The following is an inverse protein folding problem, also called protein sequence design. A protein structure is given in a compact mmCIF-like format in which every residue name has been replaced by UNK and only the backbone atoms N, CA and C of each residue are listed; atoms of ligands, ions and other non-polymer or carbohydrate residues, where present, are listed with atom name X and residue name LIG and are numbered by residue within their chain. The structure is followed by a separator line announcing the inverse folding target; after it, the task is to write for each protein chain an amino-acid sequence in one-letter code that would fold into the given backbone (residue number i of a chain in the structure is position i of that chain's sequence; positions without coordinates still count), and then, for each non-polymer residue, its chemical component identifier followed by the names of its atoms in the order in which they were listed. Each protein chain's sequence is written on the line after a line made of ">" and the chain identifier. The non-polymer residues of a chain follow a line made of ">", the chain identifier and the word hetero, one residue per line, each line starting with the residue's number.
data_IF_973846185343
#
_entry.id   IF_973846185343
#
_cell.length_a   1.000
_cell.length_b   1.000
_cell.length_c   1.000
_cell.angle_alpha   90.00
_cell.angle_beta   90.00
_cell.angle_gamma   90.00
#
_symmetry.space_group_name_H-M   'P 1'
#
loop_
_entity.id
_entity.type
_entity.pdbx_description
1 polymer ?
#
# COMPACT_ATOMS: atom_id res chain seq x y z
N UNK A 1 -18.76 10.72 14.49
CA UNK A 1 -17.93 10.01 13.68
C UNK A 1 -17.28 11.39 12.66
N UNK A 2 -16.00 11.55 12.94
CA UNK A 2 -15.50 13.16 12.21
C UNK A 2 -14.45 12.42 11.47
N UNK A 3 -14.56 12.63 10.11
CA UNK A 3 -13.58 12.59 9.07
C UNK A 3 -12.54 13.71 8.75
N UNK A 4 -11.06 13.42 8.41
CA UNK A 4 -10.16 14.31 8.31
C UNK A 4 -9.26 14.00 7.30
N UNK A 5 -8.87 15.07 6.34
CA UNK A 5 -7.07 14.61 5.77
C UNK A 5 -6.28 14.30 6.68
N UNK A 6 -5.42 13.36 5.86
CA UNK A 6 -4.48 13.03 7.19
C UNK A 6 -3.90 14.76 7.19
N UNK A 7 -3.83 15.41 6.14
CA UNK A 7 -2.99 16.68 6.36
C UNK A 7 -3.03 17.99 7.59
N UNK A 8 -4.62 17.25 8.31
CA UNK A 8 -4.84 18.91 9.29
C UNK A 8 -4.69 17.51 10.18
N UNK A 9 -4.36 16.87 10.53
CA UNK A 9 -3.77 15.49 11.38
C UNK A 9 -2.22 15.72 12.24
N UNK A 10 -1.70 15.10 12.99
CA UNK A 10 -0.96 14.72 13.30
C UNK A 10 -0.36 13.34 13.43
N UNK A 11 1.07 12.93 12.84
CA UNK A 11 1.61 11.91 12.45
C UNK A 11 1.30 10.71 13.49
N UNK A 12 1.06 10.81 14.98
CA UNK A 12 0.81 9.86 16.17
C UNK A 12 -0.59 9.39 15.62
N UNK A 13 -1.79 10.78 15.59
CA UNK A 13 -2.73 10.30 14.83
C UNK A 13 -3.28 9.07 14.03
N UNK A 14 -2.26 9.11 12.98
CA UNK A 14 -2.35 8.58 11.38
C UNK A 14 -1.52 7.42 12.09
N UNK A 15 -0.38 6.77 12.74
CA UNK A 15 0.00 6.24 13.62
C UNK A 15 -0.92 5.03 14.12
N UNK A 16 -1.73 6.14 15.26
CA UNK A 16 -2.36 5.17 16.35
C UNK A 16 -3.62 4.43 15.55
N UNK A 17 -4.27 4.90 14.51
CA UNK A 17 -5.05 4.45 13.41
C UNK A 17 -5.21 3.62 12.61
N UNK A 18 -3.61 3.65 12.13
CA UNK A 18 -3.06 2.16 11.63
C UNK A 18 -3.04 0.95 12.93
N UNK A 19 -2.77 1.54 14.19
CA UNK A 19 -2.41 0.25 14.91
C UNK A 19 -3.42 -0.80 15.31
N UNK A 20 -4.57 0.53 15.49
CA UNK A 20 -5.56 0.36 16.08
C UNK A 20 -6.44 -0.63 14.85
N UNK A 21 -6.18 -0.66 14.04
CA UNK A 21 -7.14 -1.19 12.90
C UNK A 21 -6.59 -2.44 12.08
N UNK A 22 -5.32 -2.31 12.51
CA UNK A 22 -4.53 -3.93 12.80
C UNK A 22 -4.22 -4.82 13.72
N UNK A 23 -4.62 -4.28 14.56
CA UNK A 23 -4.41 -5.33 15.90
C UNK A 23 -4.63 -6.20 16.02
N UNK A 24 -6.27 -7.18 15.06
CA UNK A 24 -6.41 -8.47 15.04
C UNK A 24 -5.79 -9.25 13.27
N UNK A 25 -5.13 -8.24 12.92
CA UNK A 25 -4.45 -8.68 11.16
C UNK A 25 -3.88 -10.09 11.31
N UNK A 26 -3.31 -10.83 10.47
CA UNK A 26 -2.75 -11.85 10.25
C UNK A 26 -1.47 -11.55 10.33
N UNK A 27 -0.90 -10.75 9.26
CA UNK A 27 0.37 -10.26 9.37
C UNK A 27 0.74 -9.07 10.49
N UNK A 28 1.79 -9.25 11.83
CA UNK A 28 2.27 -8.69 12.78
C UNK A 28 2.39 -6.89 12.22
N UNK A 29 1.67 -6.14 13.15
CA UNK A 29 1.62 -4.65 12.25
C UNK A 29 2.39 -3.67 12.89
N UNK A 30 2.96 -3.90 14.25
CA UNK A 30 3.65 -3.01 15.21
C UNK A 30 4.68 -2.55 14.97
N UNK A 31 4.36 -1.75 14.28
CA UNK A 31 6.04 -0.63 13.66
C UNK A 31 5.81 0.30 14.08
N UNK A 32 7.38 0.82 14.77
CA UNK A 32 7.29 2.30 15.22
C UNK A 32 7.12 3.81 14.64
N UNK A 33 6.44 4.75 15.15
CA UNK A 33 6.24 5.54 14.38
C UNK A 33 7.18 6.21 13.32
N UNK A 34 8.42 6.50 14.17
CA UNK A 34 9.61 6.42 13.14
C UNK A 34 9.70 5.74 12.03
N UNK A 35 9.55 4.38 11.85
CA UNK A 35 9.78 3.44 10.79
C UNK A 35 8.15 3.74 9.95
N UNK A 36 7.30 3.88 10.79
CA UNK A 36 6.14 3.83 10.02
C UNK A 36 6.40 4.82 9.41
N UNK A 37 6.47 6.36 9.61
CA UNK A 37 6.38 7.58 8.94
C UNK A 37 7.59 7.08 7.51
N UNK A 38 8.68 6.74 8.25
CA UNK A 38 9.82 6.62 7.03
C UNK A 38 9.31 5.87 5.86
N UNK A 39 8.74 4.49 6.31
CA UNK A 39 8.34 3.20 5.57
C UNK A 39 6.86 3.89 4.15
N UNK A 40 6.25 4.28 4.66
CA UNK A 40 4.66 4.65 4.27
C UNK A 40 4.57 5.66 4.05
N UNK A 41 5.03 7.06 4.41
CA UNK A 41 5.03 8.14 3.68
C UNK A 41 6.61 8.73 2.75
N UNK A 42 7.60 7.17 2.72
CA UNK A 42 8.68 6.97 1.87
C UNK A 42 8.30 6.61 0.94
N UNK A 43 8.89 5.20 0.08
CA UNK A 43 9.31 4.43 -0.19
C UNK A 43 7.77 3.70 -0.96
N UNK A 44 6.77 3.15 -0.11
CA UNK A 44 5.18 2.81 -0.07
C UNK A 44 4.61 3.81 -1.07
N UNK A 45 5.27 5.22 -0.84
CA UNK A 45 4.51 5.92 -1.79
C UNK A 45 3.21 7.00 -1.40
N UNK A 46 3.06 6.64 0.12
CA UNK A 46 1.72 7.59 0.30
C UNK A 46 1.94 8.77 0.60
N UNK A 47 0.87 9.76 0.19
CA UNK A 47 0.68 11.07 1.41
C UNK A 47 -0.43 11.25 1.85
N UNK A 48 0.29 12.33 2.78
CA UNK A 48 -0.90 12.75 3.76
C UNK A 48 -2.55 13.22 3.06
N UNK A 49 -1.75 13.90 1.75
CA UNK A 49 -3.08 14.84 1.43
C UNK A 49 -4.07 14.00 0.61
N UNK A 50 -3.46 12.92 -0.13
CA UNK A 50 -4.16 11.62 -0.55
C UNK A 50 -4.62 10.53 0.68
N UNK A 51 -4.74 11.09 1.42
CA UNK A 51 -5.28 9.90 3.46
C UNK A 51 -6.24 10.20 3.93
N UNK A 52 -6.53 9.79 4.43
CA UNK A 52 -8.14 10.17 5.16
C UNK A 52 -8.07 9.22 6.62
N UNK A 53 -8.62 9.89 7.68
CA UNK A 53 -8.51 9.72 9.11
C UNK A 53 -9.99 9.53 9.50
N UNK A 54 -10.57 8.50 10.36
CA UNK A 54 -11.69 8.96 10.61
C UNK A 54 -11.75 9.07 12.35
N UNK A 55 -12.45 9.79 12.88
CA UNK A 55 -12.28 10.13 14.47
C UNK A 55 -13.99 9.49 15.15
N UNK A 56 -14.03 8.93 16.54
CA UNK A 56 -14.77 9.02 17.00
C UNK A 56 -14.09 9.36 18.62
N UNK A 57 -15.45 10.41 19.22
CA UNK A 57 -15.04 11.04 20.35
C UNK A 57 -13.45 11.04 20.59
N UNK A 58 -12.75 12.01 19.86
CA UNK A 58 -11.15 12.44 19.54
C UNK A 58 -10.69 10.88 19.89
N UNK A 59 -11.09 9.71 19.18
CA UNK A 59 -9.80 8.61 19.31
C UNK A 59 -10.40 8.05 17.67
N UNK A 60 -8.79 7.76 17.40
CA UNK A 60 -8.80 7.50 15.52
C UNK A 60 -8.89 5.79 15.99
N UNK A 61 -9.93 5.84 14.54
CA UNK A 61 -10.77 4.57 14.43
C UNK A 61 -10.67 3.82 13.21
N UNK A 62 -10.17 4.38 12.41
CA UNK A 62 -10.36 4.28 10.71
C UNK A 62 -9.26 5.14 10.37
N UNK A 63 -8.29 4.45 9.03
CA UNK A 63 -7.42 5.18 8.25
C UNK A 63 -7.43 4.64 6.60
N UNK A 64 -7.28 5.55 5.93
CA UNK A 64 -7.03 5.24 4.36
C UNK A 64 -5.63 5.92 4.08
N UNK A 65 -4.61 5.16 3.64
CA UNK A 65 -3.60 5.94 2.79
C UNK A 65 -3.24 5.35 1.89
N UNK A 66 -2.94 7.03 0.94
CA UNK A 66 -2.78 6.63 -0.94
C UNK A 66 -1.98 7.27 -0.96
N UNK A 67 -1.58 7.19 -2.48
CA UNK A 67 -0.16 7.58 -2.96
C UNK A 67 -0.94 8.14 -4.44
N UNK A 68 -0.46 9.09 -5.09
CA UNK A 68 -0.57 9.06 -6.55
C UNK A 68 0.62 9.33 -7.56
N UNK A 69 1.06 8.17 -8.25
CA UNK A 69 1.49 8.56 -9.31
C UNK A 69 1.46 7.74 -11.11
N UNK A 70 2.18 8.27 -11.79
CA UNK A 70 2.46 7.34 -13.22
C UNK A 70 2.31 5.64 -13.27
N UNK A 71 1.30 4.74 -13.27
CA UNK A 71 1.50 3.65 -12.92
C UNK A 71 0.78 2.56 -14.11
N UNK A 72 1.50 1.89 -14.72
CA UNK A 72 0.81 0.79 -15.95
C UNK A 72 0.50 1.88 -16.80
N UNK A 73 0.92 2.97 -17.27
CA UNK A 73 0.47 4.07 -18.26
C UNK A 73 -0.80 4.81 -18.14
N UNK A 74 -0.92 4.82 -16.74
CA UNK A 74 -2.57 5.51 -15.98
C UNK A 74 -2.12 6.58 -14.96
N UNK A 75 -2.27 7.71 -14.70
CA UNK A 75 -2.65 8.57 -13.04
C UNK A 75 -3.19 7.44 -12.25
N UNK A 76 -2.69 6.70 -11.79
CA UNK A 76 -3.24 6.08 -10.43
C UNK A 76 -3.29 6.09 -8.94
N UNK A 77 -4.39 6.09 -8.22
CA UNK A 77 -4.23 6.15 -6.71
C UNK A 77 -4.19 5.10 -6.33
N UNK A 78 -3.25 4.81 -5.93
CA UNK A 78 -2.88 3.34 -5.12
C UNK A 78 -3.66 3.71 -3.68
N UNK A 79 -4.30 2.51 -2.99
CA UNK A 79 -4.54 2.25 -1.27
C UNK A 79 -3.67 1.64 -0.87
N UNK A 80 -2.76 2.51 -0.49
CA UNK A 80 -1.49 1.46 0.42
C UNK A 80 -2.15 1.03 1.82
N UNK A 81 -3.15 1.34 2.01
CA UNK A 81 -3.93 1.15 3.96
C UNK A 81 -5.04 0.98 3.81
N UNK A 82 -5.97 0.15 4.05
CA UNK A 82 -7.39 0.52 4.53
C UNK A 82 -7.71 -0.58 5.79
N UNK A 83 -7.94 0.65 6.76
CA UNK A 83 -8.42 -0.35 8.28
C UNK A 83 -9.14 0.38 8.98
N UNK A 84 -10.39 -0.05 9.90
CA UNK A 84 -10.52 0.39 10.49
C UNK A 84 -10.83 -0.48 12.16
N UNK A 85 -10.67 -0.05 13.20
CA UNK A 85 -10.86 -0.69 14.36
C UNK A 85 -11.79 -1.69 14.50
N UNK A 86 -11.35 -3.15 14.97
CA UNK A 86 -12.17 -4.01 15.22
C UNK A 86 -13.40 -3.88 15.72
N UNK A 87 -13.78 -2.82 16.38
CA UNK A 87 -15.14 -2.58 17.09
C UNK A 87 -16.11 -1.76 16.62
N UNK A 88 -15.90 -0.71 15.77
CA UNK A 88 -16.05 0.15 14.63
C UNK A 88 -16.59 -0.87 13.23
N UNK A 89 -15.86 -1.75 13.24
CA UNK A 89 -16.15 -2.57 11.36
C UNK A 89 -17.75 -3.09 11.77
N UNK A 90 -18.01 -2.71 10.20
CA UNK A 90 -19.83 -2.82 10.24
C UNK A 90 -20.23 -1.89 10.55
N UNK A 91 -19.71 -0.17 11.02
CA UNK A 91 -20.69 0.91 10.92
C UNK A 91 -20.63 1.77 9.80
N UNK A 92 -20.24 1.10 8.61
CA UNK A 92 -19.97 2.15 7.48
C UNK A 92 -18.95 2.64 7.19
N UNK A 93 -17.97 3.25 8.34
CA UNK A 93 -16.57 3.48 8.41
C UNK A 93 -15.62 3.33 7.04
N UNK A 94 -14.98 2.30 7.34
CA UNK A 94 -14.71 1.58 6.42
C UNK A 94 -14.98 2.15 4.47
N UNK A 95 -16.19 2.21 4.33
CA UNK A 95 -17.06 2.91 3.61
C UNK A 95 -17.01 4.24 3.05
N UNK A 96 -17.32 5.08 4.22
CA UNK A 96 -17.03 6.74 4.21
C UNK A 96 -15.78 6.79 3.74
N UNK A 97 -14.39 5.95 4.41
CA UNK A 97 -13.06 6.45 4.34
C UNK A 97 -12.64 6.36 2.69
N UNK A 98 -12.87 5.13 2.06
CA UNK A 98 -12.68 4.71 0.74
C UNK A 98 -13.84 5.45 -0.28
N UNK A 99 -14.78 6.72 0.68
CA UNK A 99 -15.58 7.35 -0.54
C UNK A 99 -14.86 8.61 -0.80
N UNK A 100 -14.07 9.17 0.92
CA UNK A 100 -13.45 10.11 0.20
C UNK A 100 -12.26 10.02 -0.50
N UNK A 101 -11.49 8.86 -0.23
CA UNK A 101 -10.24 8.50 -0.89
C UNK A 101 -10.52 8.73 -2.12
N UNK A 102 -11.81 8.22 -2.91
CA UNK A 102 -12.01 7.80 -4.22
C UNK A 102 -12.33 9.14 -4.96
N UNK A 103 -13.21 9.83 -4.13
CA UNK A 103 -13.58 11.49 -4.58
C UNK A 103 -12.05 12.57 -4.67
N UNK A 104 -10.72 11.96 -3.96
CA UNK A 104 -9.63 12.76 -3.90
C UNK A 104 -8.71 12.00 -4.89
N UNK A 105 -9.02 10.53 -5.66
CA UNK A 105 -8.63 10.28 -7.03
C UNK A 105 -9.30 11.07 -8.01
N UNK A 106 -10.48 11.18 -8.09
CA UNK A 106 -11.40 11.92 -9.12
C UNK A 106 -10.99 13.39 -9.28
N UNK A 107 -10.97 14.20 -7.92
CA UNK A 107 -10.48 15.59 -7.90
C UNK A 107 -9.07 15.68 -8.38
N UNK A 108 -7.67 14.52 -8.37
CA UNK A 108 -6.42 14.88 -8.80
C UNK A 108 -6.58 14.19 -10.31
N UNK A 109 -7.77 14.22 -11.22
CA UNK A 109 -8.08 13.43 -12.57
C UNK A 109 -7.00 12.05 -12.05
N UNK A 110 -6.97 11.10 -11.39
CA UNK A 110 -6.91 9.75 -11.55
C UNK A 110 -7.71 8.83 -12.54
N UNK A 111 -6.81 7.99 -12.90
CA UNK A 111 -7.82 7.49 -14.35
C UNK A 111 -8.52 6.16 -13.92
N UNK A 112 -7.08 5.67 -12.54
CA UNK A 112 -7.41 4.35 -11.99
C UNK A 112 -7.00 4.67 -10.68
N UNK A 113 -8.26 3.52 -9.89
CA UNK A 113 -7.75 2.72 -8.10
C UNK A 113 -7.48 1.66 -8.46
N UNK A 114 -5.96 1.70 -7.67
CA UNK A 114 -5.18 0.20 -7.04
C UNK A 114 -5.26 -0.06 -5.96
N UNK A 115 -5.17 -1.30 -5.57
CA UNK A 115 -4.58 -1.87 -4.66
C UNK A 115 -4.54 -3.39 -4.67
N UNK A 116 -3.53 -4.08 -3.64
CA UNK A 116 -2.98 -4.99 -3.39
C UNK A 116 -3.64 -5.58 -1.88
N UNK A 117 -4.20 -6.96 -1.71
CA UNK A 117 -5.19 -7.58 -0.64
C UNK A 117 -4.30 -9.07 -0.42
N UNK A 118 -3.95 -9.23 0.59
CA UNK A 118 -3.88 -10.75 0.99
C UNK A 118 -5.07 -11.97 0.24
N UNK A 119 -5.08 -12.81 -0.39
CA UNK A 119 -5.53 -13.65 -1.11
C UNK A 119 -6.44 -14.44 0.11
N UNK A 120 -5.94 -14.47 1.27
CA UNK A 120 -7.01 -15.26 2.55
C UNK A 120 -7.98 -14.03 3.22
N UNK A 121 -7.93 -12.54 3.13
CA UNK A 121 -8.89 -11.63 3.67
C UNK A 121 -9.44 -11.57 2.91
N UNK A 122 -10.59 -12.51 2.66
CA UNK A 122 -11.91 -12.48 2.33
C UNK A 122 -12.80 -11.29 2.46
N UNK A 123 -12.53 -10.66 3.58
CA UNK A 123 -13.69 -9.92 4.20
C UNK A 123 -13.27 -8.64 3.18
N UNK A 124 -12.08 -8.19 2.67
CA UNK A 124 -11.15 -7.07 2.71
C UNK A 124 -11.57 -7.33 0.83
N UNK A 125 -11.60 -8.60 0.16
CA UNK A 125 -11.77 -8.31 -1.01
C UNK A 125 -13.48 -8.43 -1.33
N UNK A 126 -14.27 -8.84 -0.55
CA UNK A 126 -15.88 -8.76 -0.55
C UNK A 126 -15.97 -7.32 -0.56
N UNK A 127 -15.41 -6.91 0.56
CA UNK A 127 -15.39 -4.97 0.30
C UNK A 127 -15.04 -4.57 -1.11
N UNK A 128 -13.91 -4.50 -1.30
CA UNK A 128 -13.61 -4.04 -2.98
C UNK A 128 -14.31 -4.55 -4.09
N UNK A 129 -14.39 -5.53 -4.03
CA UNK A 129 -15.72 -6.14 -5.09
C UNK A 129 -16.91 -5.41 -5.12
N UNK A 130 -17.62 -5.22 -3.73
CA UNK A 130 -19.07 -4.01 -3.84
C UNK A 130 -18.58 -2.81 -4.50
N UNK A 131 -16.98 -2.37 -4.22
CA UNK A 131 -17.05 -0.82 -4.24
C UNK A 131 -16.65 -0.89 -6.24
N UNK A 132 -16.55 -1.81 -7.27
CA UNK A 132 -16.55 -2.14 -8.46
C UNK A 132 -15.36 -2.75 -8.96
N UNK A 133 -14.17 -3.00 -7.51
CA UNK A 133 -13.19 -3.41 -8.11
C UNK A 133 -13.15 -4.43 -8.60
N UNK A 134 -12.39 -4.91 -9.63
CA UNK A 134 -11.79 -6.31 -10.65
C UNK A 134 -10.41 -6.62 -10.08
N UNK A 135 -10.24 -8.30 -9.60
CA UNK A 135 -9.02 -8.91 -9.72
C UNK A 135 -8.19 -8.96 -11.20
N UNK A 136 -7.04 -7.96 -10.99
CA UNK A 136 -6.69 -7.92 -12.02
C UNK A 136 -5.09 -9.72 -12.22
N UNK A 137 -4.47 -9.21 -11.18
CA UNK A 137 -3.33 -9.91 -10.93
C UNK A 137 -3.36 -10.71 -10.01
N UNK A 138 -2.29 -11.99 -9.36
CA UNK A 138 -1.72 -12.48 -8.57
C UNK A 138 -0.76 -12.22 -7.88
N UNK A 139 -0.03 -11.73 -6.95
CA UNK A 139 1.08 -11.63 -6.69
C UNK A 139 1.47 -13.15 -5.97
N UNK A 140 2.76 -13.51 -6.04
CA UNK A 140 2.95 -14.90 -5.51
C UNK A 140 4.49 -14.30 -4.73
N UNK A 141 4.71 -14.53 -3.22
CA UNK A 141 5.67 -14.47 -2.54
C UNK A 141 6.99 -15.79 -2.02
N UNK A 142 7.92 -15.45 -2.03
CA UNK A 142 8.56 -16.37 -1.77
C UNK A 142 9.52 -15.92 -0.39
N UNK A 143 9.91 -16.57 0.63
CA UNK A 143 10.52 -16.49 1.80
C UNK A 143 11.19 -17.91 2.01
N UNK A 144 12.60 -17.87 2.59
CA UNK A 144 13.81 -19.09 2.94
C UNK A 144 14.09 -18.39 4.28
N UNK A 145 14.23 -19.10 5.13
CA UNK A 145 14.72 -19.15 6.43
C UNK A 145 16.14 -19.49 6.37
N UNK A 146 16.80 -18.31 6.73
CA UNK A 146 18.77 -18.56 7.04
C UNK A 146 19.19 -19.54 8.30
N UNK A 147 18.01 -19.76 8.92
CA UNK A 147 18.59 -19.91 10.44
C UNK A 147 18.72 -21.51 10.17
N UNK A 148 20.10 -22.12 10.34
CA UNK A 148 20.54 -23.46 10.49
C UNK A 148 20.13 -23.82 8.62
N UNK A 149 20.34 -23.48 7.70
CA UNK A 149 20.09 -23.85 6.71
C UNK A 149 21.73 -23.54 5.50
N UNK A 150 21.87 -24.52 5.05
CA UNK A 150 22.87 -24.11 4.05
C UNK A 150 22.25 -23.40 2.47
N UNK A 151 22.76 -22.49 2.37
CA UNK A 151 21.86 -21.82 1.04
C UNK A 151 22.32 -23.07 0.15
N UNK A 152 21.85 -23.45 -0.95
CA UNK A 152 21.93 -24.40 -2.27
C UNK A 152 22.65 -23.30 -3.05
N UNK A 153 24.44 -23.69 -3.47
CA UNK A 153 24.98 -22.92 -4.42
C UNK A 153 24.25 -23.52 -5.58
N UNK A 154 23.14 -22.00 -6.10
CA UNK A 154 22.56 -22.48 -7.43
C UNK A 154 23.81 -21.63 -8.76
N UNK A 155 24.57 -22.60 -8.95
CA UNK A 155 25.04 -21.77 -10.80
C UNK A 155 24.22 -21.89 -11.24
N UNK A 156 24.04 -20.25 -11.87
CA UNK A 156 23.27 -20.43 -12.93
C UNK A 156 24.24 -20.25 -14.39
N UNK A 157 24.93 -21.88 -15.09
CA UNK A 157 25.62 -21.64 -16.07
C UNK A 157 24.94 -20.72 -17.35
N UNK A 158 25.47 -19.68 -17.46
CA UNK A 158 25.32 -18.82 -18.55
C UNK A 158 25.23 -17.40 -18.16
N UNK A 159 24.91 -17.36 -16.32
CA UNK A 159 24.31 -15.77 -16.78
C UNK A 159 25.35 -15.13 -15.86
N UNK A 160 25.63 -13.96 -16.18
CA UNK A 160 26.61 -12.57 -15.86
C UNK A 160 26.13 -11.98 -14.69
N UNK A 161 25.78 -11.91 -13.78
CA UNK A 161 25.71 -10.97 -13.06
C UNK A 161 26.40 -9.71 -12.61
N UNK A 162 26.19 -8.54 -12.89
CA UNK A 162 26.83 -7.11 -12.99
C UNK A 162 25.93 -6.25 -11.78
N UNK A 163 26.95 -5.71 -11.28
CA UNK A 163 26.34 -4.16 -10.42
C UNK A 163 26.11 -3.58 -11.39
N UNK A 164 24.92 -2.73 -11.18
CA UNK A 164 24.45 -1.82 -12.60
C UNK A 164 23.70 -0.43 -11.36
N UNK A 165 23.95 0.64 -11.84
CA UNK A 165 23.46 1.71 -11.03
C UNK A 165 21.47 1.85 -11.67
N UNK A 166 21.10 3.08 -10.69
CA UNK A 166 19.71 2.94 -11.18
C UNK A 166 19.80 3.75 -12.41
N UNK A 167 20.29 4.73 -12.86
CA UNK A 167 20.05 5.12 -14.48
C UNK A 167 20.12 3.74 -15.31
N UNK A 168 20.63 2.90 -15.41
CA UNK A 168 20.56 1.29 -15.99
C UNK A 168 19.36 0.32 -15.82
N UNK A 169 19.20 0.24 -14.33
CA UNK A 169 18.02 0.14 -14.34
C UNK A 169 16.99 0.53 -14.87
N UNK A 170 16.18 1.76 -15.11
CA UNK A 170 15.52 2.91 -15.25
C UNK A 170 15.51 2.18 -16.67
N UNK A 171 16.33 2.10 -17.39
CA UNK A 171 16.53 1.90 -18.82
C UNK A 171 16.11 0.46 -19.38
N UNK A 172 16.29 -0.28 -18.41
CA UNK A 172 16.40 -1.88 -18.51
C UNK A 172 14.73 -1.67 -18.38
N UNK A 173 14.41 -1.15 -17.55
CA UNK A 173 12.55 -1.32 -17.37
C UNK A 173 12.08 -0.56 -18.37
N UNK A 174 12.22 0.33 -18.83
CA UNK A 174 12.15 1.29 -20.35
C UNK A 174 12.22 0.05 -21.03
N UNK A 175 12.51 -0.73 -21.31
CA UNK A 175 12.84 -1.70 -22.34
C UNK A 175 11.37 -2.87 -22.19
N UNK A 176 11.39 -3.37 -21.31
CA UNK A 176 10.54 -4.13 -20.70
C UNK A 176 9.29 -3.25 -19.81
N UNK A 177 8.76 -2.39 -20.71
CA UNK A 177 7.89 -2.01 -20.55
C UNK A 177 6.39 -2.50 -20.68
N UNK A 178 6.17 -3.39 -21.33
CA UNK A 178 4.66 -4.24 -21.20
C UNK A 178 4.62 -5.44 -20.27
N UNK A 179 6.03 -5.68 -19.40
CA UNK A 179 5.61 -6.56 -18.20
C UNK A 179 4.91 -5.99 -16.90
N UNK A 180 4.32 -6.44 -16.28
CA UNK A 180 3.72 -5.89 -15.06
C UNK A 180 4.35 -6.04 -14.44
N UNK A 181 4.80 -5.32 -13.25
CA UNK A 181 5.91 -5.07 -12.43
C UNK A 181 4.93 -4.37 -11.12
N UNK A 182 4.86 -4.98 -9.97
CA UNK A 182 4.07 -4.58 -8.35
C UNK A 182 4.49 -3.48 -7.89
N UNK A 183 3.65 -2.48 -7.39
CA UNK A 183 4.17 -0.94 -7.13
C UNK A 183 5.06 -1.03 -6.47
N UNK A 184 5.73 -2.06 -5.70
CA UNK A 184 6.85 -2.04 -4.65
C UNK A 184 7.86 -2.17 -5.22
N UNK A 185 7.77 -2.80 -6.78
CA UNK A 185 9.11 -3.49 -7.23
C UNK A 185 9.23 -2.65 -8.62
N UNK A 186 8.81 -1.26 -8.83
CA UNK A 186 8.88 -0.72 -9.91
C UNK A 186 9.80 0.19 -9.48
N UNK A 187 10.98 0.17 -10.52
CA UNK A 187 12.22 1.34 -10.35
C UNK A 187 12.01 2.78 -9.61
N UNK A 188 10.75 3.45 -9.45
CA UNK A 188 10.32 4.75 -8.57
C UNK A 188 10.71 4.36 -7.19
N UNK A 189 9.89 3.31 -6.90
CA UNK A 189 9.97 2.15 -5.48
C UNK A 189 11.69 2.95 -4.72
N UNK A 190 12.85 2.75 -5.80
CA UNK A 190 14.57 2.61 -5.28
C UNK A 190 15.06 3.94 -5.52
N UNK A 191 13.90 5.01 -5.95
CA UNK A 191 14.73 6.56 -6.10
C UNK A 191 14.46 7.24 -4.75
N UNK A 192 14.15 7.00 -3.50
CA UNK A 192 13.65 7.67 -2.49
C UNK A 192 14.57 7.47 -0.96
#
# INVERSE_FOLDING_TARGET
>A
MDYKNCSEVEQSYIHQAFLNGFSDYSVPMNIPLDLFVKRFFGPEGNSVENSFIAFQDDEPVGLVLGGIREFDGYKNLRCGALCVTPEYRGADVGKELFRLFAEQGISQSCERISLEVISDNIRAICFYEKQGFIKNNKLIYFSHSLAGGQIKDYSIDGLLMNEVNLSIAVKVRESISTTHINWQNEVDYFQL
#
